data_IF_091193931694
#
_entry.id   IF_091193931694
#
_cell.length_a   1.000
_cell.length_b   1.000
_cell.length_c   1.000
_cell.angle_alpha   90.00
_cell.angle_beta   90.00
_cell.angle_gamma   90.00
#
_symmetry.space_group_name_H-M   'P 1'
#
loop_
_entity.id
_entity.type
_entity.pdbx_description
1 polymer ?
#
# COMPACT_ATOMS: atom_id res chain seq x y z
N UNK A 1 27.89 -1.22 6.51
CA UNK A 1 27.30 -2.63 6.50
C UNK A 1 26.12 -2.31 5.97
N UNK A 2 25.63 -3.67 5.34
CA UNK A 2 24.23 -3.44 4.44
C UNK A 2 23.53 -4.14 6.01
N UNK A 3 22.49 -4.14 6.30
CA UNK A 3 21.39 -4.62 7.18
C UNK A 3 20.30 -5.09 6.36
N UNK A 4 19.67 -6.21 6.51
CA UNK A 4 18.01 -6.19 5.70
C UNK A 4 17.44 -6.66 7.25
N UNK A 5 15.76 -6.01 7.22
CA UNK A 5 15.23 -6.28 7.35
C UNK A 5 13.62 -6.30 7.08
N UNK A 6 13.01 -6.93 8.50
CA UNK A 6 11.74 -7.93 8.14
C UNK A 6 10.83 -6.97 8.60
N UNK A 7 9.81 -5.96 8.05
CA UNK A 7 8.93 -5.21 9.02
C UNK A 7 7.45 -5.86 8.90
N UNK A 8 6.89 -6.39 9.35
CA UNK A 8 5.47 -6.50 9.85
C UNK A 8 4.87 -5.55 10.30
N UNK A 9 3.76 -4.81 9.68
CA UNK A 9 2.64 -3.65 9.90
C UNK A 9 1.16 -4.35 10.09
N UNK A 10 1.02 -4.27 11.25
CA UNK A 10 -0.53 -4.60 11.29
C UNK A 10 -1.54 -3.16 11.63
N UNK A 11 -2.38 -3.57 11.43
CA UNK A 11 -3.85 -2.02 11.63
C UNK A 11 -4.69 -1.91 10.25
N UNK A 12 -5.03 -0.64 9.98
CA UNK A 12 -5.67 -0.15 8.79
C UNK A 12 -4.64 -0.24 7.47
N UNK A 13 -3.77 -0.87 6.89
CA UNK A 13 -3.15 -0.74 5.82
C UNK A 13 -3.16 -0.93 4.57
N UNK A 14 -4.24 -1.96 4.36
CA UNK A 14 -4.63 -2.05 3.04
C UNK A 14 -5.75 -1.20 2.33
N UNK A 15 -5.34 -1.35 1.24
CA UNK A 15 -6.78 -0.51 0.52
C UNK A 15 -6.46 1.24 0.65
N UNK A 16 -5.66 1.55 1.38
CA UNK A 16 -5.15 2.92 1.89
C UNK A 16 -3.76 3.65 1.16
N UNK A 17 -3.66 2.90 0.47
CA UNK A 17 -2.54 3.71 -0.62
C UNK A 17 -1.18 3.35 -0.10
N UNK A 18 -1.07 2.31 1.07
CA UNK A 18 0.13 2.11 1.80
C UNK A 18 1.28 1.16 0.56
N UNK A 19 1.11 0.34 -0.36
CA UNK A 19 1.80 -0.53 -1.08
C UNK A 19 2.96 0.70 -1.47
N UNK A 20 1.88 1.83 -2.54
CA UNK A 20 2.64 2.94 -3.08
C UNK A 20 3.52 3.62 -2.42
N UNK A 21 2.93 4.06 -1.31
CA UNK A 21 3.70 4.52 0.09
C UNK A 21 5.39 4.14 0.24
N UNK A 22 5.13 3.07 0.43
CA UNK A 22 6.08 2.47 1.08
C UNK A 22 7.36 2.02 0.04
N UNK A 23 6.73 1.70 -1.75
CA UNK A 23 7.32 1.76 -2.85
C UNK A 23 8.41 3.11 -2.47
N UNK A 24 7.68 4.35 -2.59
CA UNK A 24 8.37 5.19 -2.73
C UNK A 24 9.50 5.80 -1.68
N UNK A 25 8.76 5.29 -0.40
CA UNK A 25 9.52 5.89 0.59
C UNK A 25 10.98 4.74 0.57
N UNK A 26 11.00 3.93 0.12
CA UNK A 26 12.17 2.76 -0.44
C UNK A 26 12.81 3.23 -1.40
N UNK A 27 12.34 3.14 -2.56
CA UNK A 27 13.17 3.79 -3.76
C UNK A 27 13.67 4.94 -3.46
N UNK A 28 13.14 6.20 -3.51
CA UNK A 28 13.78 7.69 -2.82
C UNK A 28 15.40 7.36 -2.18
N UNK A 29 15.04 6.38 -1.30
CA UNK A 29 16.59 6.21 -0.72
C UNK A 29 17.38 5.27 -1.00
N UNK A 30 16.81 4.49 -2.27
CA UNK A 30 17.57 3.41 -3.10
C UNK A 30 18.02 2.19 -2.49
N UNK A 31 16.85 1.80 -1.72
CA UNK A 31 16.80 0.80 -0.74
C UNK A 31 16.41 -0.41 -1.63
N UNK A 32 16.53 -1.58 -1.54
CA UNK A 32 16.03 -2.69 -2.22
C UNK A 32 15.64 -3.78 -1.51
N UNK A 33 14.36 -5.11 -1.93
CA UNK A 33 13.46 -5.52 -1.09
C UNK A 33 11.97 -5.66 -1.87
N UNK A 34 11.30 -5.80 -1.01
CA UNK A 34 9.98 -6.10 -0.95
C UNK A 34 8.50 -5.87 -0.64
N UNK A 35 7.69 -5.55 -0.68
CA UNK A 35 6.33 -5.29 -0.15
C UNK A 35 5.53 -6.00 -0.31
N UNK A 36 4.10 -6.65 0.60
CA UNK A 36 3.22 -7.60 0.20
C UNK A 36 1.98 -7.17 1.01
N UNK A 37 0.74 -7.43 0.36
CA UNK A 37 -0.46 -7.60 1.43
C UNK A 37 -0.71 -9.10 1.89
N UNK A 38 -0.48 -9.32 3.07
CA UNK A 38 -0.76 -10.78 4.02
C UNK A 38 -2.20 -10.50 5.03
N UNK A 39 -2.62 -11.44 5.35
CA UNK A 39 -3.70 -11.81 6.49
C UNK A 39 -4.01 -10.80 7.67
N UNK A 40 -2.53 -10.55 7.73
CA UNK A 40 -1.97 -10.21 9.26
C UNK A 40 -1.89 -8.49 8.77
N UNK A 41 -1.92 -7.77 7.54
CA UNK A 41 -1.63 -6.77 7.60
C UNK A 41 -0.51 -6.33 6.26
N UNK A 42 0.74 -6.01 6.09
CA UNK A 42 1.47 -5.84 5.41
C UNK A 42 2.50 -6.34 6.13
N UNK A 43 3.93 -7.09 5.41
CA UNK A 43 5.59 -7.35 5.33
C UNK A 43 5.79 -6.99 4.59
N UNK A 44 6.99 -6.18 4.68
CA UNK A 44 7.82 -5.06 4.14
C UNK A 44 9.35 -6.12 4.37
N UNK A 45 10.59 -5.87 3.33
CA UNK A 45 11.32 -6.63 3.39
C UNK A 45 12.49 -5.26 2.60
N UNK A 46 13.08 -4.86 3.66
CA UNK A 46 14.29 -3.69 3.08
C UNK A 46 15.50 -3.95 3.63
N UNK A 47 16.53 -3.65 2.75
CA UNK A 47 17.46 -3.94 2.60
C UNK A 47 18.50 -2.43 1.78
N UNK A 48 19.60 -2.58 2.64
CA UNK A 48 21.02 -1.71 2.03
C UNK A 48 21.46 -1.17 3.55
N UNK A 49 22.39 0.32 3.14
CA UNK A 49 23.25 1.14 4.53
C UNK A 49 22.42 0.83 5.96
N UNK A 50 22.76 0.40 6.82
CA UNK A 50 22.37 0.53 8.25
C UNK A 50 21.51 2.00 8.47
N UNK A 51 22.44 2.60 8.13
CA UNK A 51 21.51 4.47 8.69
C UNK A 51 20.38 4.76 7.74
N UNK A 52 20.65 3.74 6.46
CA UNK A 52 19.20 4.40 5.38
C UNK A 52 18.16 3.65 5.51
N UNK A 53 18.12 2.00 5.75
CA UNK A 53 17.14 1.13 6.49
C UNK A 53 16.63 1.68 8.18
N UNK A 54 17.35 2.41 8.92
CA UNK A 54 17.09 3.11 10.03
C UNK A 54 16.54 4.51 9.99
N UNK A 55 16.53 5.24 8.85
CA UNK A 55 15.52 6.24 8.67
C UNK A 55 14.16 5.83 7.75
N UNK A 56 14.61 4.95 7.29
CA UNK A 56 13.65 3.85 6.39
C UNK A 56 12.16 3.55 7.32
N UNK A 57 13.10 3.27 8.60
CA UNK A 57 12.09 2.30 10.17
C UNK A 57 11.52 3.81 10.66
N UNK A 58 12.17 4.73 10.83
CA UNK A 58 11.88 5.64 11.37
C UNK A 58 10.22 6.60 10.79
N UNK A 59 10.11 6.66 9.48
CA UNK A 59 9.79 7.05 8.53
C UNK A 59 8.54 6.64 8.61
N UNK A 60 8.46 4.93 7.95
CA UNK A 60 7.35 4.70 7.87
C UNK A 60 5.99 4.54 8.78
N UNK A 61 6.03 4.85 10.11
CA UNK A 61 4.96 5.28 10.97
C UNK A 61 4.69 6.63 10.66
N UNK A 62 5.51 7.46 10.72
CA UNK A 62 5.32 8.91 10.18
C UNK A 62 4.63 9.18 9.40
N UNK A 63 4.94 9.29 8.51
CA UNK A 63 4.53 10.01 7.19
C UNK A 63 3.36 8.69 6.34
N UNK A 64 2.51 7.34 7.15
CA UNK A 64 1.85 6.43 6.85
C UNK A 64 0.76 7.76 6.02
N UNK A 65 0.01 7.32 5.25
CA UNK A 65 -1.17 7.34 4.54
C UNK A 65 -1.87 8.18 5.41
N UNK A 66 -2.69 9.16 4.97
CA UNK A 66 -3.96 9.78 5.75
C UNK A 66 -4.53 8.79 6.61
N UNK A 67 -5.66 7.46 5.98
CA UNK A 67 -6.31 6.60 5.36
C UNK A 67 -5.11 5.59 6.80
N UNK A 68 -3.94 5.20 6.70
CA UNK A 68 -3.74 4.58 6.87
C UNK A 68 -3.53 4.16 8.64
N UNK A 69 -4.03 3.48 9.57
CA UNK A 69 -3.68 3.43 11.10
C UNK A 69 -3.02 2.31 11.36
N UNK A 70 -1.91 2.37 11.82
CA UNK A 70 -0.77 1.46 12.13
C UNK A 70 -0.83 0.87 14.18
N UNK A 71 -1.01 -0.38 13.78
CA UNK A 71 -1.70 -0.17 15.44
C UNK A 71 -0.29 -1.20 15.83
N UNK A 72 0.50 -1.82 14.93
CA UNK A 72 1.86 -2.82 15.89
C UNK A 72 2.78 -3.10 14.48
N UNK A 73 4.15 -2.56 14.92
CA UNK A 73 4.95 -2.58 14.23
C UNK A 73 5.87 -3.80 14.60
N UNK A 74 6.18 -4.89 14.03
CA UNK A 74 7.51 -6.04 14.28
C UNK A 74 8.28 -6.06 13.84
N UNK A 75 9.67 -5.92 14.12
CA UNK A 75 10.89 -5.69 13.19
C UNK A 75 11.93 -6.83 13.27
N UNK A 76 12.11 -7.88 12.49
CA UNK A 76 13.76 -8.63 12.75
C UNK A 76 14.12 -8.33 11.82
N UNK A 77 15.69 -8.92 11.93
CA UNK A 77 17.18 -8.96 10.65
C UNK A 77 16.81 -10.20 10.31
N UNK A 78 16.88 -9.96 9.08
CA UNK A 78 17.22 -10.88 7.80
C UNK A 78 18.66 -11.15 7.52
N UNK A 79 19.14 -12.19 6.95
CA UNK A 79 20.26 -12.16 5.83
C UNK A 79 20.39 -11.36 4.82
N UNK A 80 21.12 -10.76 4.45
CA UNK A 80 21.38 -10.18 3.29
C UNK A 80 21.28 -10.42 1.96
N UNK A 81 21.11 -10.47 0.90
CA UNK A 81 20.08 -10.87 -0.02
C UNK A 81 21.09 -10.31 -1.40
N UNK A 82 21.31 -10.84 -2.46
CA UNK A 82 21.45 -10.16 -3.29
C UNK A 82 20.76 -9.11 -4.70
N UNK A 83 19.56 -9.05 -3.77
CA UNK A 83 18.53 -8.26 -4.30
C UNK A 83 18.91 -6.68 -4.79
N UNK A 84 18.68 -6.05 -5.74
CA UNK A 84 18.59 -4.58 -6.25
C UNK A 84 17.71 -4.03 -6.34
N UNK A 85 16.72 -4.25 -6.30
CA UNK A 85 15.68 -3.52 -6.93
C UNK A 85 14.56 -3.74 -5.68
N UNK A 86 13.44 -2.72 -5.46
CA UNK A 86 12.78 -2.56 -4.51
C UNK A 86 11.13 -2.83 -5.18
N UNK A 87 10.61 -4.05 -4.91
CA UNK A 87 9.13 -4.70 -5.54
C UNK A 87 8.10 -4.41 -5.10
N UNK A 88 6.76 -3.94 -5.30
CA UNK A 88 5.70 -4.56 -5.24
C UNK A 88 5.09 -6.19 -5.66
N UNK A 89 5.39 -6.82 -4.34
CA UNK A 89 4.76 -8.37 -4.76
C UNK A 89 3.88 -8.55 -4.69
N UNK A 90 3.26 -9.62 -5.49
CA UNK A 90 1.46 -10.45 -4.90
C UNK A 90 1.27 -10.30 -3.84
N UNK A 91 0.00 -10.36 -3.47
CA UNK A 91 -0.65 -11.14 -1.95
C UNK A 91 -0.51 -12.04 -1.81
N UNK A 92 -0.18 -12.57 -0.42
CA UNK A 92 -0.02 -14.36 0.08
C UNK A 92 -1.24 -14.31 0.78
N UNK A 93 -1.95 -15.55 0.55
CA UNK A 93 -2.65 -16.09 1.14
C UNK A 93 -2.37 -16.77 2.40
N UNK A 94 -3.28 -16.68 3.63
CA UNK A 94 -2.63 -17.25 4.78
C UNK A 94 -3.87 -17.46 5.82
N UNK A 95 -3.85 -18.64 6.94
CA UNK A 95 -5.07 -19.22 7.54
C UNK A 95 -6.11 -18.40 8.01
N UNK A 96 -5.29 -17.17 8.42
CA UNK A 96 -6.43 -16.23 9.53
C UNK A 96 -6.50 -14.61 9.06
N UNK A 97 -7.48 -14.58 8.51
CA UNK A 97 -7.34 -12.82 8.39
C UNK A 97 -7.31 -11.78 10.19
N UNK A 98 -6.50 -11.20 10.08
CA UNK A 98 -6.26 -9.97 11.88
C UNK A 98 -6.27 -9.02 11.39
N UNK A 99 -5.83 -8.77 9.71
CA UNK A 99 -5.77 -7.13 9.55
C UNK A 99 -7.25 -6.43 9.43
N UNK A 100 -7.27 -5.21 9.92
CA UNK A 100 -8.37 -4.37 10.07
C UNK A 100 -8.78 -3.47 8.58
N UNK A 101 -9.82 -3.67 8.10
CA UNK A 101 -10.52 -3.35 6.75
C UNK A 101 -10.54 -1.90 6.87
N UNK A 102 -10.27 -0.58 6.08
CA UNK A 102 -10.70 0.47 6.11
C UNK A 102 -12.21 0.87 5.77
N UNK A 103 -13.00 2.01 6.71
CA UNK A 103 -14.39 2.26 6.35
C UNK A 103 -13.95 3.31 5.10
N UNK A 104 -15.80 2.90 4.71
CA UNK A 104 -15.84 3.78 3.04
C UNK A 104 -15.38 5.07 3.46
N UNK A 105 -14.98 5.94 2.35
CA UNK A 105 -14.52 7.10 2.89
C UNK A 105 -14.96 8.30 1.57
N UNK A 106 -15.63 9.28 2.18
CA UNK A 106 -16.14 10.30 0.91
C UNK A 106 -14.66 10.94 0.36
N UNK A 107 -15.21 11.14 -0.92
CA UNK A 107 -14.48 11.79 -1.96
C UNK A 107 -13.38 12.87 -1.54
N UNK A 108 -12.17 12.75 -1.85
CA UNK A 108 -11.23 13.71 -1.69
C UNK A 108 -10.91 14.63 -2.67
N UNK A 109 -10.40 16.02 -2.15
CA UNK A 109 -10.29 17.55 -2.66
C UNK A 109 -9.86 17.03 -3.84
N UNK A 110 -8.61 16.11 -4.07
CA UNK A 110 -8.06 16.00 -5.43
C UNK A 110 -8.88 15.02 -6.06
N UNK A 111 -9.63 14.05 -5.82
CA UNK A 111 -10.48 14.08 -6.91
C UNK A 111 -11.88 15.10 -7.06
N UNK A 112 -12.11 15.75 -5.90
CA UNK A 112 -13.35 16.16 -6.16
C UNK A 112 -12.83 17.59 -7.32
N UNK A 113 -11.34 18.13 -7.61
CA UNK A 113 -10.62 18.62 -8.56
C UNK A 113 -10.64 18.47 -9.82
N UNK A 114 -10.47 16.81 -10.04
CA UNK A 114 -10.17 15.98 -11.39
C UNK A 114 -11.80 16.14 -11.63
N UNK A 115 -12.87 15.43 -11.06
CA UNK A 115 -13.76 15.55 -11.17
C UNK A 115 -14.97 16.86 -11.56
N UNK A 116 -14.34 17.91 -11.46
CA UNK A 116 -14.87 19.22 -11.79
C UNK A 116 -14.05 19.82 -12.89
N UNK A 117 -12.78 19.25 -13.53
CA UNK A 117 -11.85 19.74 -13.98
C UNK A 117 -12.48 19.36 -15.32
N UNK A 118 -12.23 20.62 -16.65
CA UNK A 118 -12.92 19.58 -18.21
C UNK A 118 -12.20 19.32 -18.72
N UNK A 119 -10.76 19.53 -18.60
CA UNK A 119 -9.37 19.17 -19.45
C UNK A 119 -9.05 17.55 -18.72
N UNK A 120 -9.75 16.79 -17.49
CA UNK A 120 -9.80 15.38 -16.82
C UNK A 120 -10.05 14.47 -17.67
N UNK A 121 -9.58 13.55 -17.89
CA UNK A 121 -10.54 12.75 -18.55
C UNK A 121 -11.18 12.19 -17.61
N UNK A 122 -11.29 12.19 -16.00
CA UNK A 122 -12.16 12.24 -15.11
C UNK A 122 -13.26 13.17 -15.19
N UNK A 123 -13.25 13.99 -16.23
CA UNK A 123 -14.54 15.21 -16.11
C UNK A 123 -15.79 14.40 -15.51
N UNK A 124 -16.72 15.06 -14.44
CA UNK A 124 -17.78 14.76 -14.07
C UNK A 124 -18.00 12.76 -14.35
N UNK A 125 -16.79 11.68 -13.98
CA UNK A 125 -17.11 9.99 -13.95
C UNK A 125 -17.52 10.14 -12.34
N UNK A 126 -18.84 9.56 -12.54
CA UNK A 126 -19.39 9.29 -11.19
C UNK A 126 -18.59 8.14 -10.08
N UNK A 127 -18.07 7.60 -10.81
CA UNK A 127 -17.63 6.67 -9.82
C UNK A 127 -15.45 6.92 -9.17
N UNK A 128 -15.24 8.26 -10.15
CA UNK A 128 -14.10 8.47 -9.67
C UNK A 128 -14.07 8.47 -7.78
N UNK A 129 -12.40 7.89 -7.58
CA UNK A 129 -12.03 8.04 -6.56
C UNK A 129 -10.50 7.37 -6.96
N UNK A 130 -9.35 7.77 -5.43
CA UNK A 130 -8.19 7.51 -5.34
C UNK A 130 -7.79 6.31 -4.27
N UNK A 131 -6.12 6.04 -3.72
CA UNK A 131 -6.50 4.93 -2.96
C UNK A 131 -6.46 5.92 -1.40
N UNK A 132 -6.71 7.67 -0.97
CA UNK A 132 -6.80 8.47 -0.18
C UNK A 132 -8.68 8.40 -0.19
N UNK A 133 -9.64 7.91 -1.01
CA UNK A 133 -11.29 8.11 -0.84
C UNK A 133 -11.66 6.85 -1.95
N UNK A 134 -13.26 7.42 -1.33
CA UNK A 134 -13.99 6.02 -2.35
C UNK A 134 -14.43 4.71 -1.18
N UNK A 135 -14.91 4.06 -1.45
CA UNK A 135 -15.52 2.74 -0.99
C UNK A 135 -14.65 1.80 -0.80
N UNK A 136 -14.51 1.10 0.28
CA UNK A 136 -13.76 0.01 0.83
C UNK A 136 -14.39 -0.87 1.19
N UNK A 137 -14.94 -0.72 2.88
CA UNK A 137 -15.82 -1.72 3.35
C UNK A 137 -16.75 -2.61 2.78
N UNK A 138 -17.37 -1.62 1.65
CA UNK A 138 -18.59 -1.98 1.15
C UNK A 138 -18.59 -2.71 -0.32
N UNK A 139 -17.47 -2.79 -0.15
CA UNK A 139 -16.60 -3.21 -1.78
C UNK A 139 -15.88 -4.64 -1.31
N UNK A 140 -15.39 -4.50 -0.49
CA UNK A 140 -14.17 -5.75 -0.38
C UNK A 140 -15.10 -7.08 -0.08
N UNK A 141 -14.59 -8.34 -0.52
CA UNK A 141 -15.04 -9.69 -0.66
C UNK A 141 -14.35 -10.27 0.22
N UNK A 142 -12.81 -10.22 0.05
CA UNK A 142 -12.04 -11.19 0.82
C UNK A 142 -10.59 -10.16 1.05
N UNK A 143 -9.38 -10.62 2.14
CA UNK A 143 -8.17 -9.95 2.19
C UNK A 143 -7.37 -11.16 2.08
N UNK A 144 -6.34 -11.24 1.80
CA UNK A 144 -5.69 -9.80 1.23
C UNK A 144 -6.61 -8.78 0.11
N UNK A 145 -6.43 -7.27 0.89
CA UNK A 145 -6.84 -6.20 -0.24
C UNK A 145 -6.07 -6.29 -2.03
N UNK A 146 -7.10 -6.65 -2.64
CA UNK A 146 -6.30 -6.79 -4.14
C UNK A 146 -7.77 -6.38 -4.75
N UNK A 147 -7.46 -5.55 -6.00
CA UNK A 147 -8.63 -5.41 -6.88
C UNK A 147 -9.84 -6.77 -7.14
N UNK A 148 -9.27 -8.11 -7.57
CA UNK A 148 -10.15 -9.13 -7.93
C UNK A 148 -10.82 -9.83 -6.67
N UNK A 149 -10.37 -9.57 -5.78
CA UNK A 149 -11.44 -10.31 -4.20
C UNK A 149 -11.97 -8.95 -3.75
N UNK A 150 -12.72 -8.03 -4.83
CA UNK A 150 -13.37 -6.53 -4.66
C UNK A 150 -14.32 -6.77 -5.46
N UNK A 151 -15.81 -5.96 -5.77
CA UNK A 151 -17.04 -5.79 -6.41
C UNK A 151 -16.21 -5.32 -8.07
N UNK A 152 -15.35 -4.51 -7.88
CA UNK A 152 -14.17 -4.03 -8.79
C UNK A 152 -13.56 -5.45 -9.64
N UNK A 153 -13.89 -6.65 -9.54
CA UNK A 153 -13.19 -7.54 -9.90
C UNK A 153 -13.89 -8.11 -11.49
N UNK A 154 -14.89 -7.27 -11.33
CA UNK A 154 -15.65 -7.78 -12.93
C UNK A 154 -15.25 -6.42 -14.07
N UNK A 155 -14.54 -5.51 -13.57
CA UNK A 155 -14.41 -4.12 -14.58
C UNK A 155 -12.98 -4.46 -14.69
N UNK A 156 -12.20 -5.29 -15.91
CA UNK A 156 -10.96 -5.17 -16.29
C UNK A 156 -10.97 -3.68 -16.42
N UNK A 157 -9.32 -3.19 -16.57
CA UNK A 157 -9.14 -1.73 -16.66
C UNK A 157 -8.36 -1.27 -17.73
N UNK A 158 -9.00 -0.72 -17.92
CA UNK A 158 -8.17 -0.29 -19.76
C UNK A 158 -6.66 0.43 -19.56
N UNK A 159 -6.03 0.36 -20.94
CA UNK A 159 -4.77 0.70 -20.70
C UNK A 159 -4.53 1.95 -20.22
N UNK A 160 -5.18 2.98 -20.07
CA UNK A 160 -5.04 4.29 -19.30
C UNK A 160 -5.31 4.47 -17.79
N UNK A 161 -5.17 3.37 -17.57
CA UNK A 161 -5.87 3.16 -15.70
C UNK A 161 -4.73 1.82 -15.27
N UNK A 162 -4.16 1.26 -16.55
CA UNK A 162 -2.71 0.52 -16.14
C UNK A 162 -1.39 0.93 -16.32
N UNK A 163 -1.58 2.07 -17.05
CA UNK A 163 -0.32 2.78 -17.24
C UNK A 163 -0.32 4.21 -16.27
#
# INVERSE_FOLDING_TARGET
MEVRKEIRVAGIVQGVGFRPYVYRLATDRKLSGSIRNTPAGVTIQVQGPAGLVDDFVSRLPAEAPVLARITGVVIRELPCDAERDFLIESSRRGERVRTLISPDVAVCDDCLRELFDRRDRRYLYPFINCTNCGPRFTIIRDIPYDRPRTSMAGFPMCARCLA
#
